data_IF_588346028613
#
_entry.id   IF_588346028613
#
_cell.length_a   1.000
_cell.length_b   1.000
_cell.length_c   1.000
_cell.angle_alpha   90.00
_cell.angle_beta   90.00
_cell.angle_gamma   90.00
#
_symmetry.space_group_name_H-M   'P 1'
#
loop_
_entity.id
_entity.type
_entity.pdbx_description
1 polymer ?
#
# COMPACT_ATOMS: atom_id res chain seq x y z
N UNK A 1 -31.24 33.40 2.36
CA UNK A 1 -32.04 33.63 2.77
C UNK A 1 -33.62 33.85 2.12
N UNK A 2 -33.98 33.27 0.69
CA UNK A 2 -34.93 33.78 0.03
C UNK A 2 -34.65 32.40 -1.14
N UNK A 3 -34.57 31.41 -1.02
CA UNK A 3 -35.16 30.47 -2.45
C UNK A 3 -35.84 28.76 -1.73
N UNK A 4 -36.36 28.97 -0.79
CA UNK A 4 -37.00 28.01 -0.38
C UNK A 4 -38.29 28.70 -0.74
N UNK A 5 -38.83 27.70 -1.69
CA UNK A 5 -40.46 27.43 -2.06
C UNK A 5 -40.39 26.50 -3.14
N UNK A 6 -40.92 25.18 -3.12
CA UNK A 6 -41.60 24.13 -4.00
C UNK A 6 -41.51 23.32 -3.54
N UNK A 7 -42.11 23.03 -2.57
CA UNK A 7 -43.88 22.07 -2.78
C UNK A 7 -43.41 20.82 -3.20
N UNK A 8 -43.82 19.92 -3.01
CA UNK A 8 -44.22 19.00 -1.90
C UNK A 8 -44.97 17.49 -2.43
N UNK A 9 -45.08 16.77 -2.20
CA UNK A 9 -45.97 15.59 -2.16
C UNK A 9 -45.33 14.23 -3.17
N UNK A 10 -44.72 13.10 -2.30
CA UNK A 10 -45.10 11.61 -2.23
C UNK A 10 -44.59 11.52 -1.01
N UNK A 11 -45.52 11.09 -0.31
CA UNK A 11 -45.54 10.78 1.15
C UNK A 11 -45.78 8.70 1.08
N UNK A 12 -45.14 7.72 1.34
CA UNK A 12 -46.04 6.69 1.97
C UNK A 12 -44.93 5.83 2.13
N UNK A 13 -44.22 5.67 3.02
CA UNK A 13 -44.43 4.82 4.42
C UNK A 13 -43.75 3.00 3.66
N UNK A 14 -43.06 2.74 4.02
CA UNK A 14 -42.88 1.26 4.22
C UNK A 14 -41.63 0.97 5.41
N UNK A 15 -41.81 1.01 7.16
CA UNK A 15 -40.83 0.50 7.61
C UNK A 15 -41.39 -1.09 8.06
N UNK A 16 -40.90 -1.75 8.09
CA UNK A 16 -40.86 -3.05 8.94
C UNK A 16 -39.59 -3.19 8.33
N UNK A 17 -38.09 -3.58 9.43
CA UNK A 17 -37.93 -4.61 10.30
C UNK A 17 -37.78 -6.19 10.04
N UNK A 18 -36.63 -6.52 11.21
CA UNK A 18 -36.17 -7.66 11.08
C UNK A 18 -34.81 -7.76 9.96
N UNK A 19 -33.36 -7.91 11.04
CA UNK A 19 -33.02 -8.91 11.46
C UNK A 19 -31.97 -8.17 12.34
N UNK A 20 -31.93 -8.80 13.81
CA UNK A 20 -30.88 -8.66 15.18
C UNK A 20 -30.25 -9.32 15.15
N UNK A 21 -28.52 -9.64 15.29
CA UNK A 21 -27.73 -10.45 16.22
C UNK A 21 -27.14 -11.34 15.28
N UNK A 22 -25.58 -11.74 14.95
CA UNK A 22 -25.24 -11.88 16.56
C UNK A 22 -23.76 -11.53 16.48
N UNK A 23 -22.83 -10.59 16.73
CA UNK A 23 -21.72 -10.59 16.44
C UNK A 23 -20.56 -11.91 17.41
N UNK A 24 -20.03 -12.99 17.09
CA UNK A 24 -19.22 -13.98 17.59
C UNK A 24 -18.07 -13.49 17.95
N UNK A 25 -18.13 -13.01 19.15
CA UNK A 25 -16.95 -12.47 19.74
C UNK A 25 -16.41 -14.15 20.92
N UNK A 26 -15.51 -14.75 19.85
CA UNK A 26 -15.03 -15.90 20.63
C UNK A 26 -13.89 -15.39 21.58
N UNK A 27 -14.33 -14.92 23.00
CA UNK A 27 -13.37 -14.45 24.23
C UNK A 27 -13.19 -16.37 24.86
N UNK A 28 -12.42 -16.86 24.60
CA UNK A 28 -11.70 -17.69 26.02
C UNK A 28 -11.02 -16.87 26.39
N UNK A 29 -11.47 -16.16 27.56
CA UNK A 29 -10.75 -15.79 28.96
C UNK A 29 -9.76 -16.31 29.27
N UNK A 30 -8.47 -16.41 29.38
CA UNK A 30 -7.71 -16.81 30.79
C UNK A 30 -6.73 -15.65 31.50
N UNK A 31 -7.41 -15.50 32.01
CA UNK A 31 -6.80 -14.11 32.77
C UNK A 31 -5.96 -14.39 33.63
N UNK A 32 -4.57 -14.17 33.62
CA UNK A 32 -3.21 -13.92 34.72
C UNK A 32 -3.14 -12.30 34.42
N UNK A 33 -3.38 -11.75 35.33
CA UNK A 33 -2.49 -10.56 35.72
C UNK A 33 -1.05 -10.75 35.95
N UNK A 34 -0.40 -9.94 35.22
CA UNK A 34 0.99 -9.24 35.56
C UNK A 34 1.36 -7.95 34.86
N UNK A 35 1.18 -6.60 35.76
CA UNK A 35 1.54 -5.53 35.28
C UNK A 35 3.13 -5.84 34.89
N UNK A 36 3.61 -5.08 34.41
CA UNK A 36 5.06 -4.34 34.57
C UNK A 36 5.26 -3.92 32.74
N UNK A 37 4.95 -2.20 33.42
CA UNK A 37 5.64 -1.08 32.34
C UNK A 37 7.05 -1.08 32.15
N UNK A 38 7.42 -1.68 30.98
CA UNK A 38 8.62 -1.90 30.68
C UNK A 38 8.72 -1.55 29.36
N UNK A 39 9.52 0.31 28.60
CA UNK A 39 9.62 0.69 27.72
C UNK A 39 10.56 -0.80 26.91
N UNK A 40 9.90 -1.31 26.21
CA UNK A 40 10.48 -2.81 25.48
C UNK A 40 10.49 -2.63 24.18
N UNK A 41 11.50 -2.08 23.49
CA UNK A 41 12.17 -2.20 22.04
C UNK A 41 11.29 -3.57 21.33
N UNK A 42 10.23 -3.69 20.52
CA UNK A 42 9.94 -4.56 20.02
C UNK A 42 11.25 -5.62 19.46
N UNK A 43 11.73 -7.03 18.85
CA UNK A 43 12.43 -7.85 18.54
C UNK A 43 12.12 -7.27 17.15
N UNK A 44 13.12 -7.40 16.25
CA UNK A 44 13.82 -6.67 14.88
C UNK A 44 12.79 -8.65 14.29
N UNK A 45 11.80 -7.95 13.22
CA UNK A 45 11.22 -8.86 12.70
C UNK A 45 12.10 -9.98 11.83
N UNK A 46 11.14 -10.92 11.67
CA UNK A 46 12.38 -11.74 10.69
C UNK A 46 12.39 -10.58 9.41
N UNK A 47 14.04 -10.71 9.20
CA UNK A 47 14.29 -10.40 7.81
C UNK A 47 14.08 -11.37 6.54
N UNK A 48 13.04 -11.45 5.91
CA UNK A 48 12.71 -12.39 5.56
C UNK A 48 13.46 -11.99 4.08
N UNK A 49 14.84 -13.17 3.98
CA UNK A 49 15.84 -13.55 3.29
C UNK A 49 15.17 -13.42 1.79
N UNK A 50 15.18 -12.59 0.90
CA UNK A 50 14.76 -12.46 -0.89
C UNK A 50 15.83 -13.62 -1.14
N UNK A 51 15.04 -14.76 -1.79
CA UNK A 51 15.74 -15.86 -2.73
C UNK A 51 16.36 -15.01 -3.67
N UNK A 52 17.64 -15.04 -4.12
CA UNK A 52 18.34 -14.97 -5.01
C UNK A 52 17.45 -14.93 -6.73
N UNK A 53 16.58 -14.13 -7.36
CA UNK A 53 16.77 -14.50 -8.67
C UNK A 53 17.64 -14.95 -9.31
N UNK A 54 16.92 -16.15 -10.39
CA UNK A 54 18.09 -16.61 -11.78
C UNK A 54 18.58 -15.36 -12.33
N UNK A 55 18.46 -13.97 -12.56
CA UNK A 55 18.61 -12.82 -13.26
C UNK A 55 20.21 -12.37 -12.71
N UNK A 56 20.28 -13.06 -11.42
CA UNK A 56 21.68 -11.95 -10.42
C UNK A 56 21.26 -10.81 -10.21
N UNK A 57 19.91 -9.98 -10.49
CA UNK A 57 19.76 -8.90 -9.64
C UNK A 57 19.42 -9.11 -8.51
N UNK A 58 20.05 -8.21 -7.76
CA UNK A 58 20.25 -7.78 -6.06
C UNK A 58 18.69 -7.27 -6.01
N UNK A 59 17.84 -8.21 -5.11
CA UNK A 59 16.59 -7.95 -4.68
C UNK A 59 16.58 -7.07 -3.68
N UNK A 60 16.00 -6.11 -2.97
CA UNK A 60 16.48 -4.99 -2.18
C UNK A 60 14.49 -5.38 -1.27
N UNK A 61 14.49 -5.15 0.45
CA UNK A 61 13.17 -5.07 1.04
C UNK A 61 12.40 -3.88 0.82
N UNK A 62 11.34 -3.74 0.95
CA UNK A 62 10.37 -2.68 1.10
C UNK A 62 10.99 -1.33 1.87
N UNK A 63 11.11 -1.71 2.92
CA UNK A 63 12.35 -1.12 3.83
C UNK A 63 13.33 -0.73 3.44
N UNK A 64 14.38 -1.20 3.00
CA UNK A 64 15.59 -0.61 2.53
C UNK A 64 15.14 0.39 1.23
N UNK A 65 14.13 0.14 0.95
CA UNK A 65 13.82 0.94 -0.66
C UNK A 65 12.57 1.92 -0.06
N UNK A 66 12.41 2.56 1.42
CA UNK A 66 11.46 3.59 1.76
C UNK A 66 12.93 4.91 2.44
N UNK A 67 13.94 3.64 3.29
CA UNK A 67 14.88 4.27 3.49
C UNK A 67 16.25 5.12 2.52
N UNK A 68 16.00 4.21 0.87
CA UNK A 68 16.95 4.70 -0.23
C UNK A 68 16.02 5.61 -0.82
N UNK A 69 15.00 5.87 -0.18
CA UNK A 69 14.12 6.88 -1.31
C UNK A 69 13.96 8.12 -0.20
N UNK A 70 14.24 7.85 1.22
CA UNK A 70 14.26 9.14 2.18
C UNK A 70 15.55 9.97 1.97
N UNK A 71 16.82 9.00 1.73
CA UNK A 71 18.05 9.89 0.97
C UNK A 71 18.12 10.17 -0.39
N UNK A 72 17.20 10.11 -0.87
CA UNK A 72 17.49 10.53 -2.33
C UNK A 72 18.29 9.62 -3.10
N UNK A 73 18.77 8.90 -2.45
CA UNK A 73 19.97 7.35 -2.97
C UNK A 73 18.92 6.93 -4.21
N UNK A 74 17.77 6.58 -4.31
CA UNK A 74 17.18 5.52 -5.12
C UNK A 74 15.63 6.42 -6.43
N UNK A 75 15.77 6.08 -7.45
CA UNK A 75 14.54 6.63 -8.27
C UNK A 75 13.99 4.97 -8.10
N UNK A 76 12.46 5.04 -8.45
CA UNK A 76 11.42 3.80 -8.60
C UNK A 76 10.95 3.93 -9.55
N UNK A 77 11.49 2.82 -10.20
CA UNK A 77 10.24 2.79 -11.82
C UNK A 77 9.42 1.03 -11.62
N UNK A 78 8.28 1.71 -12.10
CA UNK A 78 6.96 1.05 -12.30
C UNK A 78 7.18 0.77 -13.85
N UNK A 79 7.65 -1.03 -14.21
CA UNK A 79 7.64 -1.42 -15.66
C UNK A 79 6.39 -2.03 -15.93
N UNK A 80 5.28 -2.38 -15.16
CA UNK A 80 3.93 -2.11 -15.64
C UNK A 80 3.74 -1.55 -17.05
N UNK A 81 2.27 -1.63 -17.26
CA UNK A 81 1.70 -1.58 -18.34
C UNK A 81 0.98 -0.07 -17.60
N UNK A 82 0.62 1.68 -18.48
CA UNK A 82 0.68 2.52 -17.97
C UNK A 82 -0.86 2.86 -17.49
N UNK A 83 -2.04 1.39 -17.77
CA UNK A 83 -2.90 1.47 -16.79
C UNK A 83 -3.29 0.95 -15.74
N UNK A 84 -2.10 0.13 -15.05
CA UNK A 84 -1.50 -0.66 -13.83
C UNK A 84 -1.44 0.40 -12.99
N UNK A 85 -0.29 1.18 -13.79
CA UNK A 85 0.56 2.56 -13.14
C UNK A 85 -0.75 3.66 -12.63
N UNK A 86 -2.03 3.80 -13.86
CA UNK A 86 -2.92 4.99 -13.16
C UNK A 86 -3.75 4.48 -12.16
N UNK A 87 -3.82 3.19 -12.41
CA UNK A 87 -4.63 2.57 -11.12
C UNK A 87 -4.30 3.34 -9.63
N UNK A 88 -2.99 2.31 -9.62
CA UNK A 88 -1.90 2.57 -8.33
C UNK A 88 -0.58 1.85 -8.69
N UNK A 89 -0.09 3.30 -8.28
CA UNK A 89 1.48 3.40 -7.91
C UNK A 89 2.21 3.70 -6.60
N UNK A 90 3.40 3.52 -6.50
CA UNK A 90 3.83 4.08 -5.25
C UNK A 90 4.29 5.61 -5.85
N UNK A 91 4.27 5.86 -4.70
CA UNK A 91 4.38 7.65 -4.76
C UNK A 91 5.91 7.95 -5.36
N UNK A 92 6.03 8.73 -5.93
CA UNK A 92 7.17 9.49 -6.81
C UNK A 92 7.66 8.32 -7.56
N UNK A 93 7.08 6.97 -7.89
CA UNK A 93 7.81 6.39 -8.88
C UNK A 93 7.62 6.99 -10.12
N UNK A 94 7.97 6.29 -11.28
CA UNK A 94 8.25 7.20 -12.69
C UNK A 94 7.68 5.76 -13.75
N UNK A 95 6.98 5.71 -14.62
CA UNK A 95 6.35 5.01 -15.25
C UNK A 95 7.51 4.54 -16.89
N UNK A 96 8.28 3.51 -16.59
CA UNK A 96 9.08 2.86 -17.64
C UNK A 96 8.39 1.60 -18.14
N UNK A 97 7.54 1.85 -18.92
CA UNK A 97 6.87 0.30 -19.36
C UNK A 97 7.67 -0.64 -20.21
N UNK A 98 7.86 -2.07 -19.90
CA UNK A 98 8.87 -2.70 -20.23
C UNK A 98 9.08 -2.77 -21.46
N UNK A 99 8.06 -3.38 -22.35
CA UNK A 99 8.06 -3.30 -23.80
C UNK A 99 8.83 -1.97 -24.54
N UNK A 100 9.05 -0.80 -24.12
CA UNK A 100 9.83 0.39 -24.25
C UNK A 100 10.73 0.79 -23.74
N UNK A 101 11.34 0.15 -22.66
CA UNK A 101 12.81 0.51 -22.25
C UNK A 101 13.57 0.86 -23.49
N UNK A 102 14.20 -0.18 -24.15
CA UNK A 102 14.86 0.63 -25.11
C UNK A 102 14.97 1.98 -25.84
N UNK A 103 13.53 2.42 -25.75
CA UNK A 103 13.23 3.21 -26.42
C UNK A 103 13.56 4.98 -25.61
N UNK A 104 13.37 4.95 -24.63
CA UNK A 104 13.42 5.54 -23.22
C UNK A 104 14.62 5.22 -22.44
N UNK A 105 15.46 4.26 -22.41
CA UNK A 105 16.25 3.88 -21.60
C UNK A 105 17.40 5.52 -21.65
N UNK A 106 17.65 6.43 -22.29
CA UNK A 106 18.63 7.41 -22.54
C UNK A 106 17.69 8.23 -21.09
N UNK A 107 16.54 8.52 -20.92
CA UNK A 107 16.10 9.19 -19.96
C UNK A 107 16.55 8.93 -18.25
N UNK A 108 17.02 7.53 -18.58
CA UNK A 108 17.68 6.95 -16.64
C UNK A 108 18.85 7.36 -16.04
N UNK A 109 18.28 8.15 -15.06
CA UNK A 109 19.70 9.05 -14.41
C UNK A 109 20.59 8.02 -14.38
N UNK A 110 22.18 7.91 -14.89
CA UNK A 110 23.23 7.00 -14.81
C UNK A 110 23.83 7.67 -13.16
N UNK A 111 24.50 6.62 -12.29
CA UNK A 111 24.99 6.94 -11.14
C UNK A 111 24.02 7.58 -9.98
N UNK A 112 22.80 6.78 -10.36
CA UNK A 112 21.71 6.35 -8.88
C UNK A 112 21.57 5.42 -9.00
N UNK A 113 20.64 5.06 -7.41
CA UNK A 113 19.92 3.23 -7.34
C UNK A 113 18.90 3.33 -8.10
N UNK A 114 19.09 2.44 -9.23
CA UNK A 114 17.59 2.15 -9.82
C UNK A 114 17.25 1.03 -9.17
N UNK A 115 15.55 1.04 -9.21
CA UNK A 115 14.75 0.49 -8.29
C UNK A 115 13.76 0.16 -9.41
N UNK A 116 13.55 -1.13 -10.03
CA UNK A 116 12.29 -1.50 -10.98
C UNK A 116 11.53 -2.23 -9.88
N UNK A 117 9.86 -2.30 -10.59
CA UNK A 117 9.22 -3.17 -9.66
C UNK A 117 8.27 -3.59 -10.67
N UNK A 118 7.68 -4.81 -10.45
CA UNK A 118 6.66 -5.24 -11.52
C UNK A 118 5.77 -6.09 -10.76
N UNK A 119 4.43 -6.60 -11.26
CA UNK A 119 3.61 -7.81 -10.81
C UNK A 119 4.06 -8.93 -10.79
#
# INVERSE_FOLDING_TARGET
MRLLISLAAALGLSVALLAACNPQDNSATKTTTVANNTKTTAPPAPVTQLTPPPDSVRRMTVDELKAAVAKNEAVIYDVRTAETYQANHIKDAKLFVESEIDKEFSEVPKGKLIVTYCA
#
